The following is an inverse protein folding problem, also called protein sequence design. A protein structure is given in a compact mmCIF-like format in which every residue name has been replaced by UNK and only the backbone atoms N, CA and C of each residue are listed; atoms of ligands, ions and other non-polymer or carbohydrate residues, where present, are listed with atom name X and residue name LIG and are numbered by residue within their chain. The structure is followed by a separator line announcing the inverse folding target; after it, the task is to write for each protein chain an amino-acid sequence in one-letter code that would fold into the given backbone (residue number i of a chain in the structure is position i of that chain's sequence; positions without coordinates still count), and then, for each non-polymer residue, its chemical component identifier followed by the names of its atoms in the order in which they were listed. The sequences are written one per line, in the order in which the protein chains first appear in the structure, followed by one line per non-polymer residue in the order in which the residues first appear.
data_IF_597080863178
#
_entry.id   IF_597080863178
#
_cell.length_a   1.000
_cell.length_b   1.000
_cell.length_c   1.000
_cell.angle_alpha   90.00
_cell.angle_beta   90.00
_cell.angle_gamma   90.00
#
_symmetry.space_group_name_H-M   'P 1'
#
loop_
_entity.id
_entity.type
_entity.pdbx_description
1 polymer ?
#
# COMPACT_ATOMS: atom_id res chain seq x y z
N UNK A 1 -59.27 -5.83 -15.58
CA UNK A 1 -59.13 -4.41 -14.67
C UNK A 1 -57.90 -3.94 -14.73
N UNK A 2 -57.42 -2.86 -15.97
CA UNK A 2 -56.16 -2.43 -15.30
C UNK A 2 -56.64 -1.34 -14.01
N UNK A 3 -55.95 -2.12 -12.90
CA UNK A 3 -56.39 -1.33 -11.72
C UNK A 3 -55.35 -0.34 -11.82
N UNK A 4 -55.68 1.05 -10.99
CA UNK A 4 -54.66 1.70 -10.73
C UNK A 4 -53.64 1.59 -9.36
N UNK A 5 -52.43 1.36 -9.85
CA UNK A 5 -51.79 1.44 -8.39
C UNK A 5 -50.63 2.98 -8.00
N UNK A 6 -50.05 2.22 -6.95
CA UNK A 6 -48.78 3.45 -6.42
C UNK A 6 -48.26 2.86 -5.43
N UNK A 7 -46.51 2.87 -5.41
CA UNK A 7 -45.87 2.32 -4.48
C UNK A 7 -45.24 4.15 -3.94
N UNK A 8 -44.88 3.75 -2.55
CA UNK A 8 -44.78 5.08 -2.30
C UNK A 8 -44.29 5.60 -0.76
N UNK A 9 -43.53 6.16 -0.23
CA UNK A 9 -43.42 6.49 1.40
C UNK A 9 -44.79 6.81 1.87
N UNK A 10 -45.60 6.10 3.03
CA UNK A 10 -46.29 7.57 3.45
C UNK A 10 -45.84 7.44 5.38
N UNK A 11 -46.35 8.58 5.39
CA UNK A 11 -46.29 8.66 7.24
C UNK A 11 -47.51 8.36 8.33
N UNK A 12 -47.53 7.11 8.99
CA UNK A 12 -48.79 6.73 10.09
C UNK A 12 -48.67 7.68 10.67
N UNK A 13 -49.88 8.32 11.52
CA UNK A 13 -50.54 8.99 12.50
C UNK A 13 -51.16 8.33 12.98
N UNK A 14 -50.99 7.62 14.41
CA UNK A 14 -51.98 6.48 15.42
C UNK A 14 -53.23 7.42 15.83
N UNK A 15 -52.81 8.54 16.03
CA UNK A 15 -53.84 9.10 17.09
C UNK A 15 -55.50 9.76 15.70
N UNK A 16 -54.83 9.83 14.55
CA UNK A 16 -55.98 9.84 13.52
C UNK A 16 -56.38 8.54 12.84
N UNK A 17 -55.71 7.64 12.91
CA UNK A 17 -55.94 5.85 12.16
C UNK A 17 -55.33 6.41 10.44
N UNK A 18 -54.24 7.40 10.65
CA UNK A 18 -54.50 8.12 8.86
C UNK A 18 -52.94 8.01 8.74
N UNK A 19 -52.96 7.36 7.06
CA UNK A 19 -52.11 7.32 6.39
C UNK A 19 -51.66 8.50 5.24
N UNK A 20 -50.45 9.63 5.67
CA UNK A 20 -50.20 10.49 4.68
C UNK A 20 -49.03 10.23 3.37
N UNK A 21 -49.84 10.15 2.46
CA UNK A 21 -48.40 10.33 1.41
C UNK A 21 -47.59 10.59 1.35
N UNK A 22 -46.34 10.44 1.73
CA UNK A 22 -45.44 11.73 1.72
C UNK A 22 -44.51 11.85 0.46
N UNK A 23 -44.58 10.71 -0.28
CA UNK A 23 -43.62 10.85 -1.30
C UNK A 23 -43.97 9.80 -2.51
N UNK A 24 -44.44 9.70 -3.52
CA UNK A 24 -44.87 8.97 -4.75
C UNK A 24 -43.53 8.33 -5.33
N UNK A 25 -43.01 6.85 -5.28
CA UNK A 25 -42.28 6.10 -5.79
C UNK A 25 -42.34 5.97 -7.49
N UNK A 26 -43.58 5.40 -7.72
CA UNK A 26 -43.50 4.73 -8.93
C UNK A 26 -45.49 4.60 -8.97
N UNK A 27 -46.05 4.68 -9.97
CA UNK A 27 -47.37 4.96 -10.11
C UNK A 27 -47.92 4.40 -11.71
N UNK A 28 -49.15 4.12 -11.76
CA UNK A 28 -49.81 3.97 -12.98
C UNK A 28 -50.54 5.36 -13.49
N UNK A 29 -50.05 6.35 -13.35
CA UNK A 29 -50.06 8.10 -13.42
C UNK A 29 -48.94 8.43 -13.28
N UNK A 30 -48.01 7.58 -14.34
CA UNK A 30 -46.73 8.48 -14.63
C UNK A 30 -45.94 9.23 -13.60
N UNK A 31 -46.34 8.40 -12.50
CA UNK A 31 -45.23 8.57 -11.20
C UNK A 31 -45.76 9.73 -10.45
N UNK A 32 -47.36 10.26 -10.80
CA UNK A 32 -47.98 11.35 -9.73
C UNK A 32 -48.71 10.64 -9.24
N UNK A 33 -49.13 11.37 -8.13
CA UNK A 33 -50.10 10.52 -7.24
C UNK A 33 -51.70 9.85 -7.77
N UNK A 34 -52.09 9.46 -7.42
CA UNK A 34 -53.45 8.34 -7.98
C UNK A 34 -54.49 9.18 -7.35
N UNK A 35 -55.78 8.85 -7.88
CA UNK A 35 -56.82 9.30 -6.97
C UNK A 35 -57.30 8.16 -6.05
N UNK A 36 -57.01 8.45 -4.68
CA UNK A 36 -57.71 6.74 -4.28
C UNK A 36 -59.12 6.76 -4.36
N UNK A 37 -59.57 5.50 -4.11
CA UNK A 37 -61.61 5.39 -3.60
C UNK A 37 -61.84 4.76 -2.42
N UNK A 38 -62.54 4.82 -1.70
CA UNK A 38 -62.80 4.07 -0.45
C UNK A 38 -62.76 2.68 -0.66
N UNK A 39 -62.37 2.07 -2.13
CA UNK A 39 -62.23 0.66 -2.05
C UNK A 39 -60.95 0.13 -2.18
N UNK A 40 -59.70 1.36 -1.94
CA UNK A 40 -58.65 1.36 -2.19
C UNK A 40 -57.45 0.42 -1.16
N UNK A 41 -56.94 -0.65 -1.49
CA UNK A 41 -56.03 -1.94 -0.83
C UNK A 41 -55.20 -1.10 -0.94
N UNK A 42 -54.50 -1.07 0.43
CA UNK A 42 -52.80 -0.72 0.69
C UNK A 42 -52.35 -1.50 1.51
N UNK A 43 -51.52 -2.10 1.22
CA UNK A 43 -50.01 -2.99 1.80
C UNK A 43 -49.00 -2.21 2.18
N UNK A 44 -48.27 -2.45 3.21
CA UNK A 44 -47.15 -2.28 3.74
C UNK A 44 -46.13 -3.06 2.88
N UNK A 45 -45.00 -2.56 2.00
CA UNK A 45 -44.04 -3.81 1.91
C UNK A 45 -42.86 -2.69 2.05
N UNK A 46 -42.00 -3.33 1.36
CA UNK A 46 -40.75 -2.47 0.99
C UNK A 46 -40.40 -2.74 -0.80
N UNK A 47 -40.10 -0.80 -1.12
CA UNK A 47 -40.21 -0.98 -2.61
C UNK A 47 -39.18 -1.88 -2.64
N UNK A 48 -39.06 -1.97 -3.68
CA UNK A 48 -38.03 -2.42 -4.73
C UNK A 48 -36.61 -1.78 -5.03
N UNK A 49 -36.94 -0.04 -5.34
CA UNK A 49 -36.35 0.66 -5.40
C UNK A 49 -35.60 1.05 -3.73
N UNK A 50 -35.70 0.54 -2.75
CA UNK A 50 -35.36 0.76 -1.62
C UNK A 50 -35.20 -0.48 -1.39
N UNK A 51 -34.68 -1.36 -1.55
CA UNK A 51 -34.66 -2.77 -1.52
C UNK A 51 -33.48 -3.43 -1.63
N UNK A 52 -32.22 -3.60 -0.80
CA UNK A 52 -31.15 -4.72 -1.01
C UNK A 52 -31.41 -5.85 -1.91
N UNK A 53 -31.15 -5.86 -2.96
CA UNK A 53 -30.92 -7.67 -3.51
C UNK A 53 -29.60 -8.03 -4.02
N UNK A 54 -29.72 -9.08 -3.79
CA UNK A 54 -28.56 -10.46 -4.02
C UNK A 54 -28.59 -10.74 -5.42
N UNK A 55 -28.06 -10.79 -6.45
CA UNK A 55 -27.87 -11.42 -7.60
C UNK A 55 -27.71 -12.81 -8.09
N UNK A 56 -27.47 -12.82 -9.20
CA UNK A 56 -27.61 -14.56 -9.08
C UNK A 56 -26.74 -15.31 -8.81
N UNK A 57 -25.28 -14.77 -8.60
CA UNK A 57 -24.32 -15.02 -7.68
C UNK A 57 -23.85 -15.14 -6.37
N UNK A 58 -25.36 -14.46 -5.60
CA UNK A 58 -25.08 -14.01 -4.47
C UNK A 58 -24.44 -12.70 -3.95
N UNK A 59 -24.07 -11.92 -4.65
CA UNK A 59 -23.16 -10.90 -4.47
C UNK A 59 -24.43 -9.36 -4.64
N UNK A 60 -23.99 -8.62 -3.35
CA UNK A 60 -25.04 -7.20 -3.36
C UNK A 60 -24.39 -6.15 -3.82
N UNK A 61 -25.18 -5.95 -5.05
CA UNK A 61 -24.84 -4.78 -6.32
C UNK A 61 -25.25 -3.61 -5.58
N UNK A 62 -24.27 -2.49 -5.30
CA UNK A 62 -24.58 -1.24 -5.06
C UNK A 62 -24.32 0.11 -6.32
N UNK A 63 -25.34 0.57 -6.20
CA UNK A 63 -25.31 1.47 -7.93
C UNK A 63 -24.54 2.81 -7.23
N UNK A 64 -24.18 3.18 -6.16
CA UNK A 64 -22.99 4.46 -6.13
C UNK A 64 -21.97 3.87 -4.72
N UNK A 65 -21.14 4.99 -4.85
CA UNK A 65 -20.19 4.69 -3.60
C UNK A 65 -20.79 5.56 -2.75
N UNK A 66 -20.36 5.47 -1.31
CA UNK A 66 -20.85 6.39 -0.08
C UNK A 66 -20.75 7.67 0.02
N UNK A 67 -21.53 8.45 0.51
CA UNK A 67 -21.19 9.63 0.70
C UNK A 67 -21.76 10.14 2.14
N UNK A 68 -21.99 9.18 2.99
CA UNK A 68 -22.12 9.18 4.65
C UNK A 68 -21.65 8.17 5.08
N UNK A 69 -21.62 8.53 6.45
CA UNK A 69 -20.58 7.25 7.14
C UNK A 69 -21.69 6.29 7.86
N UNK A 70 -22.93 5.80 7.37
CA UNK A 70 -23.91 4.48 7.96
C UNK A 70 -23.56 3.90 6.25
N UNK A 71 -23.26 4.45 5.25
CA UNK A 71 -23.27 3.76 4.27
C UNK A 71 -22.13 2.74 3.72
N UNK A 72 -23.07 1.63 3.00
CA UNK A 72 -22.13 0.58 2.38
C UNK A 72 -21.46 0.85 1.48
N UNK A 73 -19.94 0.74 1.39
CA UNK A 73 -19.34 1.17 -0.05
C UNK A 73 -18.97 0.07 -0.69
N UNK A 74 -19.04 0.53 -2.09
CA UNK A 74 -18.53 -0.56 -2.83
C UNK A 74 -17.20 -1.01 -2.78
N UNK A 75 -17.12 -2.06 -3.72
CA UNK A 75 -15.90 -2.55 -3.91
C UNK A 75 -14.89 -1.19 -4.18
N UNK A 76 -15.12 -0.81 -5.38
CA UNK A 76 -14.62 0.82 -6.30
C UNK A 76 -14.38 1.10 -5.52
N UNK A 77 -15.30 1.80 -4.37
CA UNK A 77 -14.72 2.78 -3.55
C UNK A 77 -13.79 2.55 -2.39
N UNK A 78 -13.95 1.29 -1.99
CA UNK A 78 -12.61 0.48 -1.06
C UNK A 78 -11.46 0.52 -2.04
N UNK A 79 -11.43 0.03 -3.28
CA UNK A 79 -10.19 0.09 -3.90
C UNK A 79 -9.61 1.54 -4.40
N UNK A 80 -10.27 2.63 -4.45
CA UNK A 80 -10.07 3.72 -5.19
C UNK A 80 -9.21 3.94 -3.37
N UNK A 81 -9.84 4.14 -2.24
CA UNK A 81 -9.37 4.75 -1.02
C UNK A 81 -8.39 3.92 -0.81
N UNK A 82 -8.05 2.18 -0.72
CA UNK A 82 -6.63 1.83 -0.80
C UNK A 82 -6.01 2.14 -1.85
N UNK A 83 -6.23 2.21 -2.95
CA UNK A 83 -4.93 3.09 -3.95
C UNK A 83 -4.36 4.60 -3.67
N UNK A 84 -4.98 5.59 -2.84
CA UNK A 84 -4.30 6.66 -2.45
C UNK A 84 -3.77 6.47 -1.61
N UNK A 85 -3.45 5.08 -0.72
CA UNK A 85 -2.59 5.30 0.43
C UNK A 85 -1.19 4.64 -0.09
N UNK A 86 -0.13 4.11 0.88
CA UNK A 86 0.59 2.98 1.02
C UNK A 86 0.41 2.15 1.11
N UNK A 87 0.88 1.36 -0.64
CA UNK A 87 0.94 -0.29 -0.32
C UNK A 87 1.67 -0.94 0.77
N UNK A 88 1.49 -1.76 1.60
CA UNK A 88 2.51 -2.73 1.68
C UNK A 88 3.27 -4.11 0.76
N UNK A 89 4.56 -3.82 0.26
CA UNK A 89 4.67 -5.21 -0.08
C UNK A 89 5.65 -5.82 0.79
N UNK A 90 5.65 -7.51 0.18
CA UNK A 90 6.38 -8.30 1.41
C UNK A 90 7.95 -7.59 1.38
N UNK A 91 8.12 -7.67 2.83
CA UNK A 91 9.75 -7.31 3.42
C UNK A 91 10.94 -7.57 2.59
N UNK A 92 11.79 -6.67 2.14
CA UNK A 92 13.09 -6.80 1.63
C UNK A 92 13.87 -7.39 2.80
N UNK A 93 15.26 -8.17 2.83
CA UNK A 93 15.90 -8.89 3.52
C UNK A 93 16.95 -7.29 3.81
N UNK A 94 17.46 -6.82 2.87
CA UNK A 94 18.58 -6.09 2.76
C UNK A 94 18.84 -5.41 1.29
N UNK A 95 19.35 -4.25 1.50
CA UNK A 95 19.19 -3.26 0.22
C UNK A 95 20.72 -2.90 -0.14
N UNK A 96 20.62 -1.98 -1.05
CA UNK A 96 21.89 -1.46 -1.75
C UNK A 96 22.03 -0.26 -1.29
N UNK A 97 23.96 0.01 -0.97
CA UNK A 97 24.35 0.87 -0.31
C UNK A 97 24.94 2.05 -1.28
N UNK A 98 25.48 1.04 -2.84
CA UNK A 98 25.96 1.68 -3.83
C UNK A 98 25.34 0.55 -5.17
N UNK A 99 26.04 1.86 -6.81
CA UNK A 99 25.73 0.89 -7.72
C UNK A 99 26.39 -0.84 -8.01
N UNK A 100 25.55 -1.65 -8.12
CA UNK A 100 25.88 -3.01 -8.35
C UNK A 100 26.82 -3.11 -9.95
N UNK A 101 28.05 -3.24 -10.14
CA UNK A 101 28.35 -3.70 -10.82
C UNK A 101 27.70 -5.34 -11.58
N UNK A 102 27.03 -5.15 -12.49
CA UNK A 102 26.02 -5.98 -12.88
C UNK A 102 25.68 -5.68 -14.39
N UNK A 103 25.47 -6.64 -14.95
CA UNK A 103 24.58 -6.53 -16.77
C UNK A 103 23.12 -6.60 -16.13
N UNK A 104 22.48 -5.69 -16.84
CA UNK A 104 21.12 -6.15 -16.88
C UNK A 104 20.55 -6.51 -18.13
N UNK A 105 18.95 -7.71 -18.02
CA UNK A 105 18.49 -8.43 -18.69
C UNK A 105 17.18 -7.67 -18.40
N UNK A 106 16.90 -7.26 -19.06
CA UNK A 106 15.17 -6.70 -19.20
C UNK A 106 13.82 -8.02 -19.31
N UNK A 107 14.47 -9.01 -19.63
CA UNK A 107 13.34 -10.18 -19.75
C UNK A 107 12.89 -9.95 -20.55
N UNK A 108 11.02 -10.08 -20.23
CA UNK A 108 9.93 -9.85 -20.77
C UNK A 108 9.21 -8.44 -20.48
N UNK A 109 9.67 -7.22 -20.42
CA UNK A 109 9.72 -6.45 -20.35
C UNK A 109 9.33 -6.24 -18.86
N UNK A 110 10.28 -6.65 -17.88
CA UNK A 110 10.32 -6.56 -16.52
C UNK A 110 9.97 -7.71 -15.84
N UNK A 111 10.10 -8.44 -16.25
CA UNK A 111 8.84 -9.99 -15.84
C UNK A 111 10.04 -11.19 -16.12
N UNK A 112 10.61 -11.12 -15.14
CA UNK A 112 11.99 -12.17 -15.13
C UNK A 112 13.35 -11.71 -15.46
N UNK A 113 13.60 -10.07 -15.56
CA UNK A 113 14.36 -9.48 -15.99
C UNK A 113 15.98 -9.43 -14.31
N UNK A 114 16.95 -10.08 -15.39
CA UNK A 114 17.80 -10.09 -14.25
C UNK A 114 18.95 -8.99 -14.07
N UNK A 115 20.03 -9.05 -13.10
CA UNK A 115 20.79 -8.81 -12.77
C UNK A 115 21.53 -9.29 -12.60
N UNK A 116 22.72 -9.48 -12.81
CA UNK A 116 23.97 -10.37 -13.02
C UNK A 116 25.75 -10.10 -13.29
N UNK A 117 26.39 -10.59 -11.86
CA UNK A 117 27.27 -10.08 -11.85
C UNK A 117 28.26 -9.70 -13.02
N UNK A 118 29.00 -8.39 -13.41
CA UNK A 118 29.92 -8.25 -14.33
C UNK A 118 31.45 -7.60 -13.84
N UNK A 119 31.25 -7.91 -12.29
CA UNK A 119 32.37 -7.55 -11.51
C UNK A 119 33.61 -8.94 -11.19
N UNK A 120 34.27 -9.10 -10.35
CA UNK A 120 35.26 -10.46 -9.30
C UNK A 120 33.70 -10.73 -8.90
N UNK A 121 34.32 -12.61 -9.50
CA UNK A 121 33.34 -13.66 -8.75
C UNK A 121 33.73 -13.52 -7.43
N UNK A 122 32.38 -13.42 -6.42
CA UNK A 122 32.33 -13.81 -5.40
C UNK A 122 30.79 -13.88 -5.09
N UNK A 123 30.71 -14.33 -3.67
CA UNK A 123 29.46 -13.74 -2.83
C UNK A 123 28.72 -13.16 -2.90
N UNK A 124 27.78 -12.72 -2.32
CA UNK A 124 27.10 -11.42 -3.08
C UNK A 124 27.01 -11.04 -1.59
N UNK A 125 27.03 -9.45 -1.23
CA UNK A 125 27.05 -9.35 0.25
C UNK A 125 26.20 -8.00 -0.12
N UNK A 126 25.35 -7.61 0.14
CA UNK A 126 24.81 -5.88 0.41
C UNK A 126 24.80 -5.79 1.83
N UNK A 127 25.10 -4.36 1.81
CA UNK A 127 25.08 -3.34 3.26
C UNK A 127 24.72 -4.33 4.16
N UNK A 128 26.54 -4.99 4.53
CA UNK A 128 27.08 -6.16 5.59
C UNK A 128 26.30 -7.22 5.42
N UNK A 129 25.05 -7.24 4.71
CA UNK A 129 24.60 -8.95 4.73
C UNK A 129 24.61 -9.62 4.30
N UNK A 130 25.08 -11.08 4.21
CA UNK A 130 25.53 -12.30 3.43
C UNK A 130 24.04 -12.47 2.89
N UNK A 131 23.63 -12.68 2.16
CA UNK A 131 22.68 -12.95 1.38
C UNK A 131 22.11 -14.88 0.98
N UNK A 132 20.87 -14.80 0.96
CA UNK A 132 21.20 -16.95 0.50
C UNK A 132 20.40 -16.85 -0.34
N UNK A 133 19.66 -18.08 -1.08
CA UNK A 133 19.26 -18.24 -2.76
C UNK A 133 17.14 -17.40 -2.05
N UNK A 134 16.86 -17.08 -2.60
CA UNK A 134 15.07 -16.71 -2.22
C UNK A 134 14.97 -15.88 -1.38
N UNK A 135 16.13 -15.42 -0.74
CA UNK A 135 16.47 -13.50 -0.29
C UNK A 135 15.46 -12.11 -1.20
N UNK A 136 14.94 -11.46 -0.67
CA UNK A 136 14.19 -10.30 -1.64
C UNK A 136 15.01 -9.23 -0.95
N UNK A 137 15.73 -8.68 -1.72
CA UNK A 137 16.87 -7.60 -1.56
C UNK A 137 15.93 -6.20 -2.40
N UNK A 138 16.36 -4.80 -1.94
CA UNK A 138 16.02 -3.90 -2.81
C UNK A 138 17.22 -3.16 -3.53
N UNK A 139 16.96 -2.78 -4.59
CA UNK A 139 18.43 -2.20 -5.41
C UNK A 139 18.18 -1.05 -5.50
N UNK A 140 18.17 0.35 -5.32
CA UNK A 140 17.65 1.25 -5.26
C UNK A 140 19.00 2.73 -5.76
N UNK A 141 20.60 1.97 -5.57
CA UNK A 141 21.59 3.01 -6.02
C UNK A 141 21.93 2.76 -7.32
N UNK A 142 21.23 2.06 -8.83
CA UNK A 142 21.93 1.74 -9.56
C UNK A 142 22.05 3.33 -10.46
N UNK A 143 23.32 3.50 -10.98
CA UNK A 143 23.64 4.23 -11.83
C UNK A 143 22.53 4.86 -13.12
N UNK A 144 22.13 3.77 -13.72
CA UNK A 144 20.48 3.36 -14.30
C UNK A 144 19.65 3.17 -14.30
N UNK A 145 18.99 4.20 -12.92
CA UNK A 145 18.09 4.39 -12.98
C UNK A 145 17.00 3.54 -12.83
N UNK A 146 16.07 2.88 -14.20
CA UNK A 146 15.27 1.38 -15.11
C UNK A 146 15.47 0.20 -14.08
N UNK A 147 16.95 0.10 -13.69
CA UNK A 147 17.43 -1.33 -13.08
C UNK A 147 17.01 -1.26 -11.83
N UNK A 148 16.84 -0.01 -10.83
CA UNK A 148 16.02 -0.43 -9.68
C UNK A 148 15.23 -0.89 -9.26
N UNK A 149 15.06 -1.53 -8.31
CA UNK A 149 13.64 -2.23 -8.07
C UNK A 149 13.74 -3.06 -6.73
N UNK A 150 12.87 -4.46 -6.92
CA UNK A 150 12.81 -5.27 -5.84
C UNK A 150 13.20 -6.72 -6.64
N UNK A 151 14.19 -7.26 -5.81
CA UNK A 151 14.61 -8.67 -7.01
C UNK A 151 14.57 -9.64 -5.32
N UNK A 152 14.36 -11.27 -6.52
CA UNK A 152 14.65 -11.99 -5.31
C UNK A 152 16.21 -12.91 -5.65
N UNK A 153 16.97 -13.16 -4.92
CA UNK A 153 18.30 -13.66 -4.85
C UNK A 153 18.21 -15.49 -5.66
N UNK A 154 18.61 -15.60 -7.29
CA UNK A 154 18.28 -16.57 -7.63
C UNK A 154 19.62 -17.50 -7.13
N UNK A 155 20.91 -16.89 -7.43
CA UNK A 155 22.38 -17.48 -7.39
C UNK A 155 23.04 -16.57 -6.38
N UNK A 156 23.53 -17.12 -5.29
CA UNK A 156 24.28 -15.96 -4.24
C UNK A 156 25.48 -15.78 -4.65
N UNK A 157 26.38 -16.46 -5.44
CA UNK A 157 27.80 -16.67 -6.17
C UNK A 157 28.42 -17.31 -5.42
N UNK A 158 29.73 -16.95 -5.75
CA UNK A 158 30.93 -17.94 -5.11
C UNK A 158 32.00 -17.45 -6.01
N UNK A 159 33.58 -17.54 -5.48
CA UNK A 159 34.48 -17.45 -6.10
C UNK A 159 34.83 -17.68 -7.82
N UNK A 160 33.55 -18.68 -7.80
CA UNK A 160 33.58 -19.03 -9.68
C UNK A 160 32.60 -19.23 -10.39
N UNK A 161 31.46 -18.54 -9.78
CA UNK A 161 29.97 -17.91 -10.20
C UNK A 161 29.69 -16.87 -9.85
N UNK A 162 29.02 -16.08 -10.88
CA UNK A 162 28.03 -14.88 -10.90
C UNK A 162 27.42 -14.85 -10.01
N UNK A 163 26.95 -14.03 -8.70
CA UNK A 163 25.55 -14.12 -8.39
C UNK A 163 24.34 -13.35 -9.62
N UNK A 164 23.24 -13.55 -9.25
CA UNK A 164 22.16 -13.35 -10.01
C UNK A 164 20.97 -12.97 -9.32
N UNK A 165 20.49 -11.82 -9.65
CA UNK A 165 19.56 -11.57 -8.96
C UNK A 165 18.09 -11.48 -9.91
N UNK A 166 16.81 -11.89 -9.77
CA UNK A 166 15.91 -12.14 -10.46
C UNK A 166 14.52 -10.99 -10.15
N UNK A 167 13.99 -10.01 -10.82
CA UNK A 167 13.04 -9.02 -10.58
C UNK A 167 12.12 -10.61 -10.01
N UNK A 168 11.45 -9.41 -8.33
CA UNK A 168 10.89 -9.99 -7.68
C UNK A 168 9.42 -9.93 -8.42
N UNK A 169 8.75 -11.07 -8.66
CA UNK A 169 7.27 -11.34 -9.44
C UNK A 169 5.82 -10.52 -8.97
N UNK A 170 6.29 -9.58 -7.70
CA UNK A 170 4.96 -8.75 -7.26
C UNK A 170 5.84 -7.43 -7.43
N UNK A 171 7.16 -7.34 -8.56
CA UNK A 171 7.55 -6.02 -8.85
C UNK A 171 7.83 -5.92 -10.23
N UNK A 172 7.85 -7.30 -11.01
CA UNK A 172 8.29 -7.02 -12.41
C UNK A 172 7.14 -7.02 -13.51
N UNK A 173 5.89 -6.11 -13.31
CA UNK A 173 4.73 -5.30 -13.69
C UNK A 173 4.24 -4.54 -13.46
N UNK A 174 3.72 -3.48 -13.87
CA UNK A 174 3.04 -2.09 -13.49
C UNK A 174 1.62 -2.20 -13.46
N UNK A 175 1.38 -2.24 -12.38
CA UNK A 175 -0.37 -1.61 -12.17
C UNK A 175 -0.02 -1.29 -10.55
N UNK A 176 -0.65 0.36 -10.81
CA UNK A 176 -1.48 1.31 -9.86
C UNK A 176 -2.15 0.45 -8.96
N UNK A 177 -1.42 0.55 -7.09
CA UNK A 177 -2.33 -0.38 -6.16
C UNK A 177 -2.61 -1.97 -6.45
N UNK A 178 -1.79 -2.68 -7.43
CA UNK A 178 -1.84 -3.97 -7.13
C UNK A 178 -0.60 -4.56 -6.23
N UNK A 179 -1.30 -5.50 -5.64
CA UNK A 179 -0.20 -6.02 -4.67
C UNK A 179 0.80 -7.28 -5.40
N UNK A 180 0.61 -7.35 -6.63
CA UNK A 180 1.16 -8.38 -7.21
C UNK A 180 2.05 -7.67 -8.44
N UNK A 181 1.92 -5.88 -8.33
CA UNK A 181 2.83 -5.03 -9.63
C UNK A 181 3.15 -3.41 -8.56
N UNK A 182 4.33 -3.55 -9.38
CA UNK A 182 4.77 -2.53 -9.22
C UNK A 182 4.21 -0.71 -9.43
N UNK A 183 4.01 -0.01 -8.16
CA UNK A 183 3.69 1.13 -8.46
C UNK A 183 3.54 2.37 -7.83
N UNK A 184 2.83 3.82 -7.77
CA UNK A 184 3.30 4.93 -6.99
C UNK A 184 2.74 4.42 -5.47
N UNK A 185 3.43 4.89 -4.55
CA UNK A 185 2.94 4.42 -3.08
C UNK A 185 3.34 3.26 -2.71
N UNK A 186 4.40 2.02 -3.10
CA UNK A 186 4.58 0.76 -3.17
C UNK A 186 6.00 0.69 -1.54
N UNK A 187 5.20 0.22 -0.53
CA UNK A 187 6.20 0.68 0.43
C UNK A 187 6.80 -0.65 0.56
N UNK A 188 8.19 -0.46 1.01
CA UNK A 188 9.00 -1.89 1.28
C UNK A 188 10.00 -1.52 2.88
N UNK A 189 9.51 -2.58 3.35
CA UNK A 189 10.69 -2.21 4.98
C UNK A 189 11.36 -2.99 4.64
N UNK A 190 12.59 -2.48 5.33
CA UNK A 190 14.07 -3.06 4.88
C UNK A 190 14.62 -4.19 6.58
N UNK A 191 14.69 -4.76 6.66
CA UNK A 191 14.64 -5.81 7.79
C UNK A 191 16.19 -5.75 8.28
N UNK A 192 16.82 -5.67 7.32
CA UNK A 192 18.87 -6.04 7.47
C UNK A 192 19.30 -5.41 7.13
N UNK A 193 20.46 -4.85 7.52
CA UNK A 193 21.62 -3.88 6.95
C UNK A 193 22.46 -3.14 8.05
N UNK A 194 23.45 -2.85 7.83
CA UNK A 194 24.39 -1.66 8.60
C UNK A 194 23.87 -0.45 8.64
N UNK A 195 23.57 -0.06 7.59
CA UNK A 195 22.73 1.62 6.89
C UNK A 195 21.92 1.52 6.77
N UNK A 196 20.94 0.49 6.18
CA UNK A 196 19.25 0.73 5.60
C UNK A 196 18.53 -0.40 6.39
N UNK A 197 18.96 -1.54 7.78
CA UNK A 197 18.43 -1.87 8.37
C UNK A 197 17.32 -1.05 9.22
N UNK A 198 16.03 -1.43 8.97
CA UNK A 198 15.05 -0.58 9.68
C UNK A 198 14.21 0.43 9.01
N UNK A 199 14.90 0.60 8.07
CA UNK A 199 14.23 1.58 6.92
C UNK A 199 12.99 1.41 6.35
N UNK A 200 11.84 2.27 5.89
CA UNK A 200 10.95 2.29 4.71
C UNK A 200 10.62 2.97 3.59
N UNK A 201 11.25 2.38 2.66
CA UNK A 201 11.29 3.05 1.34
C UNK A 201 10.25 2.73 0.76
N UNK A 202 9.63 4.25 0.02
CA UNK A 202 8.44 4.23 -0.95
C UNK A 202 8.73 4.87 -1.89
N UNK A 203 7.97 3.94 -2.99
CA UNK A 203 8.03 4.13 -4.37
C UNK A 203 7.69 5.81 -4.87
N UNK A 204 8.18 6.14 -5.54
CA UNK A 204 7.68 7.83 -6.06
C UNK A 204 8.07 8.00 -7.58
N UNK A 205 7.88 6.62 -8.23
CA UNK A 205 8.06 7.38 -9.62
C UNK A 205 6.58 7.12 -10.24
N UNK A 206 6.22 8.04 -10.31
CA UNK A 206 5.03 8.42 -10.95
C UNK A 206 4.74 8.13 -12.29
N UNK A 207 3.76 8.02 -12.78
CA UNK A 207 3.00 7.33 -13.98
C UNK A 207 3.13 5.84 -14.48
N UNK A 208 3.14 5.66 -15.80
CA UNK A 208 3.26 4.54 -16.47
C UNK A 208 4.62 4.27 -16.03
N UNK A 209 5.02 2.89 -15.62
CA UNK A 209 6.55 2.03 -15.33
C UNK A 209 6.42 1.23 -16.71
N UNK A 210 7.63 1.71 -17.41
CA UNK A 210 8.12 0.65 -18.91
C UNK A 210 9.52 0.58 -18.30
N UNK A 211 9.54 -0.79 -17.65
CA UNK A 211 10.92 -1.62 -17.23
C UNK A 211 11.63 -1.54 -17.99
N UNK A 212 13.48 -1.17 -17.63
CA UNK A 212 14.41 -0.84 -18.72
C UNK A 212 14.41 0.48 -19.07
N UNK A 213 13.53 1.36 -19.46
CA UNK A 213 13.25 2.48 -19.79
C UNK A 213 13.26 4.03 -19.03
N UNK A 214 11.85 3.31 -18.22
CA UNK A 214 11.32 4.11 -16.83
C UNK A 214 12.47 4.00 -15.91
N UNK A 215 12.73 5.30 -14.85
CA UNK A 215 13.84 5.82 -13.52
C UNK A 215 12.59 5.26 -12.62
N UNK A 216 13.40 3.87 -11.75
CA UNK A 216 12.18 3.75 -10.87
C UNK A 216 13.12 3.95 -9.76
N UNK A 217 12.23 5.42 -8.56
CA UNK A 217 13.19 5.92 -7.93
C UNK A 217 12.13 5.32 -6.68
N UNK A 218 12.61 5.15 -5.29
CA UNK A 218 12.38 4.94 -3.93
C UNK A 218 12.30 6.43 -3.23
N UNK A 219 11.90 6.41 -2.45
CA UNK A 219 12.11 7.43 -0.76
C UNK A 219 12.25 7.03 0.41
N UNK A 220 13.03 7.06 0.95
CA UNK A 220 13.27 7.07 2.70
C UNK A 220 12.00 7.76 2.95
N UNK A 221 11.15 6.85 3.95
CA UNK A 221 9.69 7.83 4.73
C UNK A 221 10.36 7.42 5.96
N UNK A 222 10.62 6.45 6.50
CA UNK A 222 10.58 5.94 7.66
C UNK A 222 12.00 5.48 8.19
N UNK A 223 12.98 6.02 9.00
CA UNK A 223 14.28 5.55 9.23
C UNK A 223 14.52 5.15 10.79
N UNK A 224 15.14 4.16 11.29
CA UNK A 224 15.41 3.91 12.27
C UNK A 224 16.38 4.35 12.83
N UNK A 225 16.60 5.56 13.79
CA UNK A 225 17.50 6.02 14.00
C UNK A 225 18.95 5.64 14.23
N UNK A 226 20.31 5.06 13.79
CA UNK A 226 20.82 4.56 14.34
C UNK A 226 21.75 5.55 14.61
N UNK A 227 21.65 5.64 16.20
CA UNK A 227 22.83 6.54 16.64
C UNK A 227 24.18 5.84 17.50
N UNK A 228 24.76 6.57 17.03
CA UNK A 228 26.68 5.98 17.63
C UNK A 228 27.08 6.70 18.09
N UNK A 229 27.63 7.03 19.73
CA UNK A 229 28.32 7.44 20.45
C UNK A 229 29.65 7.86 19.54
N UNK A 230 30.19 9.69 19.77
CA UNK A 230 31.25 9.77 19.38
C UNK A 230 32.30 9.92 20.78
N UNK A 231 33.34 9.84 20.59
CA UNK A 231 34.17 10.40 22.03
C UNK A 231 33.90 11.01 22.73
N UNK A 232 33.88 10.20 24.00
CA UNK A 232 32.89 11.33 25.29
C UNK A 232 32.27 11.04 25.23
N UNK A 233 31.02 10.31 24.74
CA UNK A 233 29.78 9.53 25.39
C UNK A 233 29.85 8.34 24.92
N UNK A 234 28.48 7.84 25.89
CA UNK A 234 28.22 6.34 26.10
C UNK A 234 26.84 6.41 25.39
N UNK A 235 25.89 5.53 24.12
CA UNK A 235 25.03 5.19 23.76
C UNK A 235 24.07 4.18 24.79
N UNK A 236 23.31 3.73 25.35
CA UNK A 236 22.73 3.29 25.98
C UNK A 236 21.07 3.03 25.53
N UNK A 237 20.78 2.38 24.87
CA UNK A 237 19.06 2.29 24.06
C UNK A 237 18.82 3.52 23.24
N UNK A 238 18.48 4.50 23.40
CA UNK A 238 18.57 6.56 22.77
C UNK A 238 18.88 7.29 23.36
N UNK A 239 19.13 6.97 24.71
CA UNK A 239 19.79 7.53 25.50
C UNK A 239 21.48 8.24 25.52
N UNK A 240 22.35 9.33 25.06
CA UNK A 240 23.08 9.47 25.12
C UNK A 240 23.75 9.63 26.84
N UNK A 241 25.02 9.33 26.91
CA UNK A 241 25.57 9.57 28.31
C UNK A 241 26.68 10.78 28.13
N UNK A 242 27.23 11.33 28.64
CA UNK A 242 28.48 11.90 28.64
C UNK A 242 29.28 10.84 29.98
N UNK A 243 30.69 10.76 29.58
CA UNK A 243 31.63 9.97 30.28
C UNK A 243 32.60 11.13 31.36
N UNK A 244 32.54 10.92 32.38
CA UNK A 244 33.32 11.30 32.87
C UNK A 244 34.81 10.93 32.69
N UNK A 245 35.89 11.65 32.38
CA UNK A 245 37.22 11.65 32.13
C UNK A 245 37.87 12.74 32.74
N UNK A 246 39.57 12.41 32.31
CA UNK A 246 40.45 13.75 33.15
C UNK A 246 39.92 15.14 32.91
N UNK A 247 39.65 15.64 33.76
CA UNK A 247 39.03 17.22 33.31
C UNK A 247 37.45 17.40 33.16
N UNK A 248 37.10 16.28 32.95
CA UNK A 248 35.58 16.34 32.95
C UNK A 248 34.71 15.79 34.17
N UNK A 249 33.78 16.27 34.90
CA UNK A 249 32.93 15.88 36.23
C UNK A 249 31.56 16.08 35.41
N UNK A 250 31.16 15.09 35.35
CA UNK A 250 29.48 14.94 35.24
C UNK A 250 28.85 14.66 36.27
N UNK A 251 27.78 15.58 36.46
CA UNK A 251 26.43 15.64 37.71
C UNK A 251 25.26 15.35 36.89
N UNK A 252 24.78 15.12 37.98
CA UNK A 252 23.20 14.90 37.27
C UNK A 252 22.42 15.72 36.38
N UNK A 253 22.54 17.08 36.78
CA UNK A 253 22.05 18.38 36.07
C UNK A 253 23.13 19.01 35.07
N UNK A 254 24.04 18.55 34.99
CA UNK A 254 26.11 19.44 34.90
C UNK A 254 26.92 18.89 33.99
N UNK A 255 27.26 19.52 33.23
CA UNK A 255 28.73 18.90 32.93
C UNK A 255 29.81 20.22 33.21
N UNK A 256 30.63 19.62 34.15
CA UNK A 256 31.55 21.10 34.87
C UNK A 256 33.15 20.52 33.83
N UNK A 257 33.86 21.52 33.66
CA UNK A 257 35.61 20.99 33.76
C UNK A 257 36.06 21.39 34.88
N UNK A 258 37.15 20.12 35.19
CA UNK A 258 37.30 20.28 36.66
C UNK A 258 39.00 20.98 35.91
N UNK A 259 39.29 22.07 37.31
CA UNK A 259 40.42 22.64 37.33
C UNK A 259 41.46 22.08 37.78
#
# INVERSE_FOLDING_TARGET
STGNWEVGLGTFTASGTTLARTTVLASSNSGSAINLTAAAEVFITQPASKAAYFDNSGDLLLTQDPTSNLQAATKQYVDTIAAAGIHYHQPVRCETTANLNATYNNGASGVGATLTNAGTQAALVLDGVSVSATNRVMVQDQTTKPYNGVYTVTTVGSASTNWVLTRATDADSYAPSDPDALGEGDAFFVTEGTVHGGELDVMTTSGVITFGTTNIIFALVSDAPIYTAGNGLTLTGTSFAAGAGTGVTVNANSIAIGQ
#
